data_IF_775616615907
#
_entry.id   IF_775616615907
#
_cell.length_a   1.000
_cell.length_b   1.000
_cell.length_c   1.000
_cell.angle_alpha   90.00
_cell.angle_beta   90.00
_cell.angle_gamma   90.00
#
_symmetry.space_group_name_H-M   'P 1'
#
loop_
_entity.id
_entity.type
_entity.pdbx_description
1 polymer ?
#
# COMPACT_ATOMS: atom_id res chain seq x y z
N UNK A 1 -4.63 31.96 -61.51
CA UNK A 1 -4.22 31.98 -59.79
C UNK A 1 -4.42 30.07 -59.66
N UNK A 2 -3.38 29.18 -59.70
CA UNK A 2 -3.04 27.96 -58.98
C UNK A 2 -2.58 28.20 -56.97
N UNK A 3 -3.19 28.54 -56.03
CA UNK A 3 -3.42 27.90 -54.74
C UNK A 3 -2.66 26.95 -55.05
N UNK A 4 -1.48 27.10 -54.60
CA UNK A 4 -0.39 26.12 -53.87
C UNK A 4 -0.74 25.84 -52.49
N UNK A 5 -0.76 24.78 -52.19
CA UNK A 5 -1.37 24.10 -50.42
C UNK A 5 0.28 23.46 -50.78
N UNK A 6 0.63 24.27 -49.90
CA UNK A 6 1.58 23.85 -48.86
C UNK A 6 0.90 22.98 -48.06
N UNK A 7 2.06 22.19 -47.74
CA UNK A 7 2.04 20.99 -46.24
C UNK A 7 2.15 21.54 -45.48
N UNK A 8 0.97 22.55 -44.71
CA UNK A 8 1.17 22.57 -43.09
C UNK A 8 1.38 21.24 -42.52
N UNK A 9 2.93 21.79 -42.12
CA UNK A 9 3.34 21.17 -40.97
C UNK A 9 2.47 19.99 -40.21
N UNK A 10 3.04 19.16 -40.17
CA UNK A 10 2.67 17.74 -39.62
C UNK A 10 3.93 17.82 -38.29
N UNK A 11 3.17 18.78 -37.31
CA UNK A 11 4.44 19.47 -36.33
C UNK A 11 4.39 17.83 -35.18
N UNK A 12 5.67 17.15 -35.82
CA UNK A 12 6.32 16.17 -35.13
C UNK A 12 6.64 16.93 -33.99
N UNK A 13 5.97 16.68 -32.25
CA UNK A 13 5.69 16.54 -31.34
C UNK A 13 7.08 15.74 -30.88
N UNK A 14 7.75 16.76 -30.71
CA UNK A 14 9.20 15.75 -29.86
C UNK A 14 8.27 14.95 -29.18
N UNK A 15 9.38 13.66 -28.47
CA UNK A 15 8.68 12.92 -27.18
C UNK A 15 8.45 14.00 -26.03
N UNK A 16 9.44 14.70 -25.83
CA UNK A 16 9.65 15.42 -24.84
C UNK A 16 8.70 16.38 -24.69
N UNK A 17 7.93 16.97 -25.81
CA UNK A 17 6.52 17.57 -26.21
C UNK A 17 5.58 17.11 -25.61
N UNK A 18 5.30 15.65 -25.83
CA UNK A 18 4.25 14.82 -25.70
C UNK A 18 3.61 14.47 -24.57
N UNK A 19 4.50 14.44 -23.50
CA UNK A 19 4.23 13.50 -22.01
C UNK A 19 5.29 14.93 -21.15
N UNK A 20 4.99 16.32 -21.59
CA UNK A 20 5.34 16.99 -20.58
C UNK A 20 4.34 17.77 -19.82
N UNK A 21 4.38 17.82 -18.37
CA UNK A 21 3.55 18.07 -17.54
C UNK A 21 3.81 20.00 -17.59
N UNK A 22 3.40 20.80 -18.65
CA UNK A 22 3.51 22.59 -18.72
C UNK A 22 2.29 22.97 -17.88
N UNK A 23 2.96 24.46 -17.22
CA UNK A 23 2.46 25.12 -16.46
C UNK A 23 2.10 24.61 -14.88
N UNK A 24 3.27 23.65 -14.76
CA UNK A 24 3.23 23.19 -12.84
C UNK A 24 3.31 24.43 -12.03
N UNK A 25 2.99 24.18 -10.57
CA UNK A 25 2.76 25.17 -9.87
C UNK A 25 4.51 24.73 -9.41
N UNK A 26 5.36 25.94 -8.48
CA UNK A 26 6.40 25.45 -8.07
C UNK A 26 6.43 24.41 -7.55
N UNK A 27 5.51 24.31 -6.58
CA UNK A 27 5.17 22.95 -5.74
C UNK A 27 5.63 21.56 -6.37
N UNK A 28 4.48 21.82 -6.81
CA UNK A 28 4.27 20.44 -8.16
C UNK A 28 5.91 20.40 -9.03
N UNK A 29 6.07 21.01 -9.51
CA UNK A 29 7.49 20.81 -10.19
C UNK A 29 8.58 20.46 -9.23
N UNK A 30 8.73 20.83 -8.17
CA UNK A 30 9.60 20.44 -6.92
C UNK A 30 9.16 19.05 -6.71
N UNK A 31 8.03 18.37 -6.17
CA UNK A 31 7.49 17.49 -6.03
C UNK A 31 7.80 15.93 -7.10
N UNK A 32 7.85 16.55 -8.37
CA UNK A 32 8.00 16.07 -9.68
C UNK A 32 9.90 15.79 -9.70
N UNK A 33 10.03 16.76 -9.34
CA UNK A 33 11.88 17.23 -9.44
C UNK A 33 12.49 15.87 -8.56
N UNK A 34 12.05 15.72 -7.34
CA UNK A 34 12.24 14.94 -6.37
C UNK A 34 12.05 13.45 -6.56
N UNK A 35 11.10 13.51 -7.39
CA UNK A 35 10.69 11.75 -7.84
C UNK A 35 11.42 11.66 -8.77
N UNK A 36 12.38 12.54 -9.38
CA UNK A 36 13.38 11.94 -10.54
C UNK A 36 14.50 12.19 -10.31
N UNK A 37 15.12 12.52 -8.65
CA UNK A 37 16.29 12.45 -8.16
C UNK A 37 16.39 11.66 -7.53
N UNK A 38 16.41 10.05 -7.94
CA UNK A 38 16.06 8.53 -7.28
C UNK A 38 17.93 8.88 -6.67
N UNK A 39 18.61 8.78 -7.51
CA UNK A 39 20.46 8.81 -6.71
C UNK A 39 20.91 9.47 -5.67
N UNK A 40 19.97 10.98 -5.20
CA UNK A 40 19.95 12.06 -4.82
C UNK A 40 19.44 12.41 -3.29
N UNK A 41 17.75 12.01 -3.76
CA UNK A 41 17.00 11.98 -2.37
C UNK A 41 17.48 11.22 -0.94
N UNK A 42 17.06 11.43 -0.17
CA UNK A 42 17.39 11.19 0.88
C UNK A 42 15.94 9.70 1.28
N UNK A 43 15.17 9.53 0.70
CA UNK A 43 13.81 9.04 0.88
C UNK A 43 13.72 8.33 -0.46
N UNK A 44 13.55 6.75 -0.56
CA UNK A 44 13.10 5.72 -1.07
C UNK A 44 12.29 5.20 -0.97
N UNK A 45 10.91 4.69 -1.42
CA UNK A 45 9.95 4.04 -1.62
C UNK A 45 10.52 2.50 -1.54
N UNK A 46 11.90 1.98 -1.45
CA UNK A 46 12.28 0.59 -1.12
C UNK A 46 11.76 -0.78 -0.41
N UNK A 47 11.54 -1.70 -1.36
CA UNK A 47 11.00 -2.90 -0.35
C UNK A 47 11.30 -2.77 1.25
N UNK A 48 10.48 -2.72 1.95
CA UNK A 48 10.75 -2.71 3.57
C UNK A 48 10.14 -4.53 4.04
N UNK A 49 10.79 -5.11 4.70
CA UNK A 49 10.40 -6.50 4.86
C UNK A 49 10.45 -6.40 6.66
N UNK A 50 9.36 -7.19 7.13
CA UNK A 50 9.01 -7.17 8.25
C UNK A 50 9.07 -8.93 8.67
N UNK A 51 9.66 -9.46 9.77
CA UNK A 51 9.66 -10.63 9.93
C UNK A 51 9.01 -10.76 11.50
N UNK A 52 8.86 -12.24 11.72
CA UNK A 52 8.40 -12.52 13.25
C UNK A 52 9.66 -12.95 13.76
N UNK A 53 10.89 -12.95 12.99
CA UNK A 53 12.17 -13.05 13.68
C UNK A 53 12.23 -15.07 13.91
N UNK A 54 11.43 -15.92 13.64
CA UNK A 54 10.84 -17.25 13.96
C UNK A 54 12.31 -18.18 12.50
N UNK A 55 13.01 -18.94 12.94
CA UNK A 55 13.58 -19.47 12.10
C UNK A 55 12.73 -20.39 10.80
N UNK A 56 11.58 -20.12 11.02
CA UNK A 56 10.55 -21.19 9.69
C UNK A 56 10.22 -19.48 8.98
N UNK A 57 10.58 -18.58 9.20
CA UNK A 57 9.62 -17.52 8.99
C UNK A 57 9.93 -16.81 7.56
N UNK A 58 8.87 -16.61 6.05
CA UNK A 58 9.54 -16.12 4.99
C UNK A 58 8.37 -14.90 5.00
N UNK A 59 9.12 -13.68 4.51
CA UNK A 59 8.09 -12.48 3.92
C UNK A 59 8.43 -12.27 2.67
N UNK A 60 8.86 -13.40 1.70
CA UNK A 60 8.29 -13.32 0.16
C UNK A 60 7.53 -14.84 -0.26
N UNK A 61 6.64 -14.48 -1.24
CA UNK A 61 6.06 -15.78 -1.86
C UNK A 61 6.15 -15.87 -3.04
N UNK A 62 6.72 -16.87 -3.45
CA UNK A 62 7.20 -17.18 -4.67
C UNK A 62 5.92 -16.95 -6.10
N UNK A 63 5.34 -18.13 -5.54
CA UNK A 63 3.65 -18.11 -6.32
C UNK A 63 3.15 -17.14 -6.67
N UNK A 64 3.52 -15.66 -5.75
CA UNK A 64 2.43 -14.81 -6.23
C UNK A 64 3.24 -14.16 -7.46
N UNK A 65 4.45 -14.47 -7.50
CA UNK A 65 5.49 -13.99 -8.79
C UNK A 65 5.76 -14.91 -10.56
N UNK A 66 4.90 -15.77 -10.34
CA UNK A 66 5.00 -16.99 -11.28
C UNK A 66 4.72 -16.35 -12.59
N UNK A 67 3.34 -14.96 -12.55
CA UNK A 67 3.23 -14.47 -13.78
C UNK A 67 4.62 -14.25 -14.57
N UNK A 68 5.24 -13.79 -13.60
CA UNK A 68 6.76 -13.38 -14.50
C UNK A 68 8.02 -14.29 -14.50
N UNK A 69 7.95 -15.72 -15.45
CA UNK A 69 8.90 -16.48 -15.34
C UNK A 69 10.19 -16.10 -15.72
N UNK A 70 10.75 -14.93 -16.14
CA UNK A 70 12.07 -14.46 -16.15
C UNK A 70 12.33 -14.42 -14.87
N UNK A 71 11.31 -13.87 -14.40
CA UNK A 71 12.33 -13.58 -12.73
C UNK A 71 12.54 -14.95 -12.14
N UNK A 72 12.16 -16.30 -12.45
CA UNK A 72 12.05 -17.67 -11.53
C UNK A 72 13.86 -18.00 -11.13
N UNK A 73 14.85 -17.57 -11.97
CA UNK A 73 16.24 -17.60 -11.27
C UNK A 73 16.76 -16.69 -10.15
N UNK A 74 15.78 -15.67 -9.78
CA UNK A 74 15.88 -15.07 -8.53
C UNK A 74 15.05 -15.22 -7.48
N UNK A 75 14.15 -15.64 -7.99
CA UNK A 75 13.07 -15.93 -6.94
C UNK A 75 13.79 -16.45 -5.24
N UNK A 76 14.76 -17.29 -5.45
CA UNK A 76 15.27 -17.90 -4.24
C UNK A 76 15.96 -16.99 -3.57
N UNK A 77 16.75 -16.28 -4.15
CA UNK A 77 17.65 -14.76 -3.43
C UNK A 77 16.47 -13.99 -3.35
N UNK A 78 15.79 -13.46 -4.15
CA UNK A 78 14.73 -12.52 -3.56
C UNK A 78 14.34 -12.84 -2.16
N UNK A 79 13.67 -14.15 -1.99
CA UNK A 79 13.33 -15.03 -0.56
C UNK A 79 14.57 -14.84 0.35
N UNK A 80 15.71 -14.94 -0.10
CA UNK A 80 16.47 -15.15 1.16
C UNK A 80 17.26 -13.68 1.47
N UNK A 81 17.24 -12.66 0.54
CA UNK A 81 17.83 -11.38 1.02
C UNK A 81 16.68 -10.58 1.83
N UNK A 82 15.41 -10.42 1.13
CA UNK A 82 14.63 -10.05 2.13
C UNK A 82 14.55 -10.39 3.34
N UNK A 83 14.13 -12.04 3.35
CA UNK A 83 14.25 -12.37 5.18
C UNK A 83 15.58 -11.93 5.57
N UNK A 84 16.61 -11.75 5.50
CA UNK A 84 18.25 -11.48 6.04
C UNK A 84 17.95 -9.97 5.79
N UNK A 85 17.41 -9.46 5.30
CA UNK A 85 17.00 -7.73 5.43
C UNK A 85 15.80 -7.18 6.30
N UNK A 86 15.03 -8.24 6.90
CA UNK A 86 13.53 -8.07 7.40
C UNK A 86 14.06 -7.50 8.92
N UNK A 87 13.24 -6.59 9.01
CA UNK A 87 13.15 -6.23 10.95
C UNK A 87 12.13 -7.39 11.33
N UNK A 88 12.90 -7.54 12.27
CA UNK A 88 12.04 -8.29 13.97
C UNK A 88 10.89 -7.44 14.02
N UNK A 89 9.59 -7.86 13.94
CA UNK A 89 8.65 -7.22 14.50
C UNK A 89 8.31 -7.93 16.21
N UNK A 90 8.05 -7.57 17.20
CA UNK A 90 7.53 -7.98 18.62
C UNK A 90 6.54 -8.04 18.72
N UNK A 91 6.16 -9.24 18.89
CA UNK A 91 4.58 -10.02 19.04
C UNK A 91 4.00 -9.54 19.95
N UNK A 92 3.03 -9.48 19.77
CA UNK A 92 1.69 -9.53 21.05
C UNK A 92 1.91 -10.58 21.94
N UNK A 93 1.10 -10.55 23.10
CA UNK A 93 1.27 -12.14 24.09
C UNK A 93 -0.13 -12.94 23.45
N UNK A 94 0.96 -14.20 23.48
CA UNK A 94 -0.58 -14.81 23.09
C UNK A 94 -0.46 -15.14 21.38
N UNK A 95 0.27 -14.38 20.55
CA UNK A 95 0.02 -14.43 19.04
C UNK A 95 0.15 -15.96 18.44
N UNK A 96 0.92 -16.72 19.10
CA UNK A 96 0.63 -17.46 17.99
C UNK A 96 -0.92 -18.82 18.64
N UNK A 97 -1.02 -18.47 19.45
CA UNK A 97 -2.17 -19.26 20.00
C UNK A 97 -3.73 -18.16 19.11
N UNK A 98 -3.22 -17.09 18.06
CA UNK A 98 -4.45 -16.65 16.70
C UNK A 98 -4.48 -17.79 16.22
N UNK A 99 -5.84 -17.62 15.48
CA UNK A 99 -5.81 -18.03 14.28
C UNK A 99 -5.33 -17.61 13.22
N UNK A 100 -4.54 -18.47 12.29
CA UNK A 100 -3.65 -17.35 11.23
C UNK A 100 -4.17 -15.98 10.55
N UNK A 101 -5.50 -15.87 9.93
CA UNK A 101 -6.37 -14.75 9.84
C UNK A 101 -6.10 -13.40 10.64
N UNK A 102 -6.26 -14.17 12.11
CA UNK A 102 -6.24 -12.79 13.26
C UNK A 102 -4.33 -12.44 13.45
N UNK A 103 -3.49 -14.08 13.41
CA UNK A 103 -1.74 -13.38 13.31
C UNK A 103 -1.32 -12.74 12.51
N UNK A 104 -1.91 -12.86 11.05
CA UNK A 104 -1.35 -11.70 10.06
C UNK A 104 -2.04 -10.25 10.88
N UNK A 105 -3.45 -10.24 10.66
CA UNK A 105 -3.80 -8.94 11.15
C UNK A 105 -3.26 -8.34 12.61
N UNK A 106 -2.95 -8.86 13.67
CA UNK A 106 -1.96 -8.70 14.55
C UNK A 106 -0.66 -8.04 13.95
N UNK A 107 -0.08 -9.06 13.23
CA UNK A 107 1.40 -8.55 13.05
C UNK A 107 1.37 -7.22 12.27
N UNK A 108 0.57 -7.09 11.07
CA UNK A 108 0.49 -5.71 10.47
C UNK A 108 0.09 -4.57 10.66
N UNK A 109 -0.83 -4.93 11.89
CA UNK A 109 -1.04 -3.52 13.49
C UNK A 109 0.24 -3.30 14.02
N UNK A 110 1.39 -4.43 14.58
CA UNK A 110 2.68 -3.99 14.73
C UNK A 110 3.43 -3.00 13.88
N UNK A 111 3.28 -3.61 13.04
CA UNK A 111 4.13 -2.96 11.49
C UNK A 111 3.70 -1.78 11.19
N UNK A 112 2.48 -1.30 11.39
CA UNK A 112 1.79 -0.07 11.42
C UNK A 112 2.35 0.69 12.41
N UNK A 113 1.96 0.36 13.57
CA UNK A 113 1.72 1.15 14.48
C UNK A 113 3.45 1.58 15.46
N UNK A 114 4.36 0.97 14.62
CA UNK A 114 5.46 1.25 15.14
C UNK A 114 6.84 0.67 14.35
N UNK A 115 7.06 0.53 13.48
CA UNK A 115 7.88 -0.07 12.15
C UNK A 115 7.85 0.47 11.15
N UNK A 116 6.33 0.54 10.73
CA UNK A 116 6.49 1.44 9.63
C UNK A 116 7.06 3.00 9.23
N UNK A 117 7.68 3.35 8.84
CA UNK A 117 8.47 5.24 8.82
C UNK A 117 7.83 6.15 8.44
N UNK A 118 7.02 6.88 8.77
CA UNK A 118 6.39 8.19 8.96
C UNK A 118 7.30 9.13 8.50
N UNK A 119 6.80 10.02 6.85
CA UNK A 119 7.42 11.07 6.95
C UNK A 119 6.74 11.67 5.63
N UNK A 120 6.77 12.97 5.80
CA UNK A 120 6.75 14.37 5.22
C UNK A 120 7.69 14.97 4.44
N UNK A 121 6.69 14.71 2.59
CA UNK A 121 8.06 15.56 1.78
C UNK A 121 7.99 17.33 2.07
N UNK A 122 9.19 18.22 1.81
CA UNK A 122 8.70 19.16 1.53
C UNK A 122 7.98 19.63 0.17
N UNK A 123 7.02 20.90 0.65
CA UNK A 123 5.62 20.74 -0.07
C UNK A 123 4.60 19.62 -0.37
N UNK A 124 4.83 18.79 0.28
CA UNK A 124 3.87 17.37 -0.30
C UNK A 124 2.75 18.59 0.80
N UNK A 125 1.17 17.83 0.60
CA UNK A 125 -0.30 17.51 0.72
C UNK A 125 -0.85 17.03 1.57
N UNK A 126 -1.14 15.91 0.43
CA UNK A 126 -1.34 14.49 0.42
C UNK A 126 -0.03 13.39 1.02
N UNK A 127 -0.27 12.91 1.99
CA UNK A 127 0.97 12.29 2.77
C UNK A 127 0.92 11.00 2.43
N UNK A 128 2.06 10.80 2.73
CA UNK A 128 2.12 8.86 2.75
C UNK A 128 2.76 8.15 1.67
N UNK A 129 4.08 7.72 1.82
CA UNK A 129 5.09 6.90 0.80
C UNK A 129 5.66 6.01 1.48
N UNK A 130 5.59 5.86 2.50
CA UNK A 130 6.63 4.02 2.49
C UNK A 130 5.28 3.01 3.07
N UNK A 131 4.89 2.59 1.90
CA UNK A 131 4.18 1.35 1.29
C UNK A 131 4.34 0.15 1.09
N UNK A 132 5.69 0.05 0.50
CA UNK A 132 6.18 -0.81 -0.28
C UNK A 132 6.58 -1.73 0.70
N UNK A 133 5.80 -2.84 0.90
CA UNK A 133 6.40 -3.57 2.32
C UNK A 133 6.51 -5.55 1.86
N UNK A 134 7.32 -6.35 2.49
CA UNK A 134 7.12 -7.94 2.70
C UNK A 134 6.86 -7.98 3.61
N UNK A 135 6.23 -8.52 4.06
CA UNK A 135 5.33 -9.10 5.54
C UNK A 135 5.38 -10.68 5.53
N UNK A 136 5.94 -10.84 6.80
CA UNK A 136 5.55 -12.34 7.28
C UNK A 136 4.28 -13.04 7.15
N UNK A 137 5.02 -13.89 6.92
CA UNK A 137 3.11 -15.11 6.56
C UNK A 137 2.94 -15.60 7.91
N UNK A 138 3.41 -15.47 8.81
CA UNK A 138 2.77 -15.49 10.38
C UNK A 138 2.56 -16.65 10.71
N UNK A 139 3.42 -17.68 9.54
CA UNK A 139 3.05 -19.62 9.91
C UNK A 139 3.98 -19.51 11.56
N UNK A 140 3.14 -20.65 12.03
CA UNK A 140 3.64 -21.33 12.66
C UNK A 140 4.50 -22.90 12.05
N UNK A 141 5.34 -23.30 12.86
CA UNK A 141 6.60 -24.10 12.03
C UNK A 141 5.68 -24.95 11.59
N UNK A 142 4.24 -26.13 11.66
CA UNK A 142 3.78 -27.16 11.13
C UNK A 142 3.23 -26.22 9.70
N UNK A 143 2.46 -25.17 10.13
CA UNK A 143 1.70 -24.37 8.91
C UNK A 143 3.03 -24.27 7.48
N UNK A 144 4.50 -23.79 8.37
CA UNK A 144 5.24 -23.35 7.24
C UNK A 144 5.77 -24.36 6.69
N UNK A 145 6.30 -25.39 6.95
CA UNK A 145 6.52 -26.80 6.61
C UNK A 145 5.27 -27.25 5.91
N UNK A 146 4.21 -27.23 6.08
CA UNK A 146 3.35 -27.63 5.34
C UNK A 146 2.81 -26.91 3.76
N UNK A 147 3.20 -25.46 3.83
CA UNK A 147 3.34 -24.36 2.96
C UNK A 147 4.44 -24.93 1.93
N UNK A 148 5.69 -25.35 2.37
CA UNK A 148 6.68 -25.72 1.70
C UNK A 148 6.33 -26.53 0.89
N UNK A 149 6.27 -27.64 1.22
CA UNK A 149 5.56 -28.83 0.33
C UNK A 149 4.85 -28.41 -0.79
N UNK A 150 3.71 -27.65 -0.17
CA UNK A 150 2.56 -27.27 -1.27
C UNK A 150 3.20 -26.53 -2.46
N UNK A 151 4.00 -25.34 -2.39
CA UNK A 151 5.09 -24.85 -3.03
C UNK A 151 6.02 -25.52 -4.07
N UNK A 152 7.06 -26.35 -3.68
CA UNK A 152 7.22 -27.27 -3.80
C UNK A 152 6.82 -27.78 -5.48
N UNK A 153 5.20 -28.59 -4.68
CA UNK A 153 4.46 -29.16 -5.57
C UNK A 153 4.52 -28.20 -6.67
N UNK A 154 3.48 -27.15 -6.82
CA UNK A 154 2.95 -25.85 -7.35
C UNK A 154 4.40 -25.54 -8.11
N UNK A 155 5.79 -25.78 -7.86
CA UNK A 155 6.20 -25.14 -8.77
C UNK A 155 6.88 -26.12 -9.56
N UNK A 156 6.90 -27.28 -9.23
CA UNK A 156 6.99 -28.06 -10.31
C UNK A 156 6.05 -28.27 -11.55
N UNK A 157 4.70 -28.10 -11.36
CA UNK A 157 3.60 -28.02 -12.18
C UNK A 157 3.98 -27.09 -13.53
N UNK A 158 4.34 -25.68 -12.34
CA UNK A 158 4.46 -24.57 -12.87
C UNK A 158 5.62 -24.45 -14.06
N UNK A 159 6.70 -24.93 -13.45
CA UNK A 159 7.90 -25.32 -14.69
C UNK A 159 7.03 -25.60 -16.08
N UNK A 160 6.70 -27.02 -15.63
CA UNK A 160 5.85 -27.96 -16.91
C UNK A 160 5.14 -26.89 -17.81
N UNK A 161 4.37 -26.10 -17.38
CA UNK A 161 3.56 -25.26 -17.71
C UNK A 161 4.51 -24.20 -18.80
N UNK A 162 5.33 -23.61 -18.16
CA UNK A 162 5.93 -22.89 -18.56
C UNK A 162 7.17 -23.29 -20.01
N UNK A 163 7.60 -24.89 -20.07
CA UNK A 163 8.51 -25.47 -20.81
C UNK A 163 7.17 -25.02 -22.04
N UNK A 164 6.47 -25.34 -21.70
CA UNK A 164 5.16 -25.34 -22.97
C UNK A 164 4.68 -23.79 -23.30
N UNK A 165 5.45 -22.55 -23.09
CA UNK A 165 5.15 -22.06 -23.20
C UNK A 165 3.77 -21.56 -22.60
N UNK A 166 3.32 -21.86 -21.20
CA UNK A 166 2.21 -21.51 -21.07
C UNK A 166 2.44 -21.14 -19.58
N UNK A 167 3.29 -19.51 -20.13
CA UNK A 167 3.56 -18.68 -19.11
C UNK A 167 2.90 -17.35 -18.54
N UNK A 168 2.99 -16.91 -17.95
CA UNK A 168 1.99 -15.33 -17.21
C UNK A 168 0.89 -15.76 -16.76
N UNK A 169 0.88 -16.87 -16.04
CA UNK A 169 -0.36 -18.16 -15.61
C UNK A 169 -0.46 -18.09 -13.96
N UNK A 170 -1.22 -17.07 -13.54
CA UNK A 170 -0.97 -17.34 -11.85
C UNK A 170 -1.74 -16.22 -11.48
N UNK A 171 -2.03 -16.25 -9.93
CA UNK A 171 -3.12 -15.35 -8.93
C UNK A 171 -2.01 -14.39 -8.67
N UNK A 172 -1.78 -13.11 -9.01
CA UNK A 172 -1.14 -12.25 -8.38
C UNK A 172 -1.43 -11.41 -7.52
N UNK A 173 -1.00 -10.80 -6.67
CA UNK A 173 -1.10 -9.60 -5.68
C UNK A 173 -1.79 -8.39 -6.60
N UNK A 174 -2.53 -7.75 -6.41
CA UNK A 174 -3.12 -6.39 -6.90
C UNK A 174 -4.25 -6.90 -7.93
N UNK A 175 -4.34 -6.34 -8.92
CA UNK A 175 -5.34 -6.78 -10.25
C UNK A 175 -6.69 -6.43 -9.51
N UNK A 176 -7.13 -5.26 -8.41
CA UNK A 176 -8.20 -5.33 -7.78
C UNK A 176 -8.13 -3.65 -7.59
N UNK A 177 -9.72 -3.19 -8.23
CA UNK A 177 -10.65 -2.25 -7.51
C UNK A 177 -10.66 -2.26 -6.62
N UNK A 178 -10.14 -1.56 -5.31
CA UNK A 178 -11.00 -1.57 -3.58
C UNK A 178 -12.08 -0.86 -3.99
N UNK A 179 -13.33 -1.08 -2.67
CA UNK A 179 -14.41 -0.19 -2.34
C UNK A 179 -13.93 1.13 -1.91
N UNK A 180 -13.27 1.78 -2.75
CA UNK A 180 -12.98 3.29 -2.15
C UNK A 180 -14.10 3.99 -1.81
N UNK A 181 -15.27 3.85 -2.12
CA UNK A 181 -16.27 4.44 -2.42
C UNK A 181 -17.14 4.34 -0.98
N UNK A 182 -16.43 3.51 -0.25
CA UNK A 182 -17.33 2.95 0.75
C UNK A 182 -16.14 3.41 1.98
N UNK A 183 -15.26 3.12 1.70
CA UNK A 183 -13.49 4.00 2.31
C UNK A 183 -14.18 5.24 2.71
N UNK A 184 -14.55 6.01 1.78
CA UNK A 184 -14.51 7.49 1.85
C UNK A 184 -16.23 7.78 2.79
N UNK A 185 -17.21 7.21 2.43
CA UNK A 185 -18.63 7.26 2.87
C UNK A 185 -18.57 7.05 4.36
N UNK A 186 -17.98 5.59 4.86
CA UNK A 186 -18.05 5.36 6.06
C UNK A 186 -17.30 5.45 7.15
N UNK A 187 -15.65 5.65 6.53
CA UNK A 187 -14.18 5.90 6.99
C UNK A 187 -13.80 3.96 7.38
N UNK A 188 -12.86 3.79 7.84
CA UNK A 188 -12.34 2.69 8.15
C UNK A 188 -13.52 2.01 9.65
N UNK A 189 -13.72 3.30 10.39
CA UNK A 189 -14.57 3.22 11.46
C UNK A 189 -15.88 2.33 11.20
N UNK A 190 -16.69 2.73 10.13
CA UNK A 190 -17.72 2.33 9.74
C UNK A 190 -17.24 0.44 9.00
N UNK A 191 -16.69 0.46 8.63
CA UNK A 191 -15.47 -0.74 8.00
C UNK A 191 -15.77 -1.74 9.40
N UNK A 192 -15.00 -0.82 10.64
CA UNK A 192 -14.90 -1.74 11.67
C UNK A 192 -16.05 -1.94 12.52
N UNK A 193 -16.99 -1.16 12.40
CA UNK A 193 -18.35 -1.42 13.02
C UNK A 193 -19.31 -2.40 12.29
N UNK A 194 -19.30 -2.43 10.66
CA UNK A 194 -19.49 -3.80 10.36
C UNK A 194 -19.06 -5.23 10.60
N UNK A 195 -17.84 -4.85 10.65
CA UNK A 195 -17.19 -6.51 11.60
C UNK A 195 -17.35 -6.49 12.45
N UNK A 196 -17.35 -5.00 13.56
CA UNK A 196 -18.14 -5.76 14.84
C UNK A 196 -19.52 -6.02 14.97
N UNK A 197 -20.50 -6.32 14.52
CA UNK A 197 -21.59 -6.35 14.16
C UNK A 197 -22.14 -8.28 14.02
N UNK A 198 -20.87 -8.26 12.70
CA UNK A 198 -20.58 -9.86 12.81
C UNK A 198 -19.91 -10.73 14.11
N UNK A 199 -18.96 -10.19 14.82
CA UNK A 199 -18.87 -10.50 16.39
C UNK A 199 -19.93 -10.63 17.05
N UNK A 200 -20.61 -9.59 17.03
CA UNK A 200 -22.46 -10.20 17.47
C UNK A 200 -23.32 -10.53 16.97
N UNK A 201 -22.55 -11.08 15.86
CA UNK A 201 -24.06 -11.95 15.51
C UNK A 201 -23.66 -13.95 16.17
N UNK A 202 -24.77 -13.95 16.99
CA UNK A 202 -24.43 -15.33 17.63
C UNK A 202 -24.89 -16.66 16.71
N UNK A 203 -25.39 -16.28 15.12
CA UNK A 203 -25.28 -17.12 14.29
C UNK A 203 -24.35 -17.27 13.41
N UNK A 204 -23.17 -16.18 14.07
CA UNK A 204 -21.73 -16.43 12.79
C UNK A 204 -21.09 -18.16 13.42
N UNK A 205 -20.63 -17.99 12.30
CA UNK A 205 -19.77 -19.08 11.94
C UNK A 205 -18.17 -18.77 13.25
N UNK A 206 -17.43 -19.84 13.35
CA UNK A 206 -15.78 -19.20 13.77
C UNK A 206 -14.81 -18.53 13.07
N UNK A 207 -14.99 -19.07 11.66
CA UNK A 207 -14.37 -18.48 10.75
C UNK A 207 -14.71 -17.18 10.26
N UNK A 208 -16.15 -16.77 10.10
CA UNK A 208 -16.57 -15.49 10.43
C UNK A 208 -16.14 -14.67 11.65
N UNK A 209 -16.34 -15.00 12.47
CA UNK A 209 -15.86 -14.23 13.77
C UNK A 209 -14.21 -13.65 13.48
N UNK A 210 -13.33 -14.96 13.33
CA UNK A 210 -11.63 -14.90 13.30
C UNK A 210 -11.56 -13.94 11.73
N UNK A 211 -12.30 -13.61 11.18
CA UNK A 211 -11.96 -12.71 9.59
C UNK A 211 -12.85 -11.35 10.17
N UNK A 212 -14.10 -11.23 11.08
CA UNK A 212 -14.23 -10.28 11.71
C UNK A 212 -13.32 -9.56 12.72
N UNK A 213 -12.59 -10.29 12.94
CA UNK A 213 -11.81 -9.86 14.40
C UNK A 213 -10.80 -9.65 13.74
N UNK A 214 -9.74 -9.90 12.56
CA UNK A 214 -8.77 -9.57 11.76
C UNK A 214 -9.08 -7.94 11.43
N UNK A 215 -10.50 -8.16 10.12
CA UNK A 215 -10.97 -6.73 9.89
C UNK A 215 -10.82 -5.54 10.78
N UNK A 216 -11.06 -5.69 12.46
CA UNK A 216 -11.44 -4.74 13.29
C UNK A 216 -9.84 -4.27 14.12
N UNK A 217 -9.35 -5.18 13.57
CA UNK A 217 -7.64 -5.34 14.48
C UNK A 217 -6.89 -4.05 12.69
N UNK A 218 -6.93 -4.43 11.60
CA UNK A 218 -6.43 -4.18 10.39
C UNK A 218 -6.93 -2.59 10.42
N UNK A 219 -8.50 -2.36 10.92
CA UNK A 219 -9.17 -1.16 10.59
C UNK A 219 -8.85 -0.10 11.93
N UNK A 220 -8.04 -0.50 13.52
CA UNK A 220 -7.43 -0.18 13.98
C UNK A 220 -6.46 0.51 14.07
N UNK A 221 -5.28 -0.52 12.91
CA UNK A 221 -4.32 0.03 12.35
C UNK A 221 -3.98 1.05 11.74
N UNK A 222 -5.24 1.08 10.84
CA UNK A 222 -5.08 2.12 10.08
C UNK A 222 -5.00 3.36 10.73
N UNK A 223 -6.32 3.84 12.03
CA UNK A 223 -6.15 5.22 12.65
C UNK A 223 -4.85 5.12 13.37
N UNK A 224 -4.30 4.18 13.96
CA UNK A 224 -2.79 4.11 14.57
C UNK A 224 -2.15 5.07 13.68
N UNK A 225 -1.95 4.86 12.70
CA UNK A 225 -0.58 4.95 11.40
C UNK A 225 -1.21 6.37 11.18
N UNK A 226 -2.38 6.90 10.53
CA UNK A 226 -2.78 8.24 10.77
C UNK A 226 -2.82 9.01 12.16
N UNK A 227 -2.79 8.17 13.19
CA UNK A 227 -2.24 9.34 14.12
C UNK A 227 -0.62 9.74 14.29
N UNK A 228 -0.05 8.96 13.58
CA UNK A 228 1.50 8.53 13.66
C UNK A 228 2.03 9.67 12.80
N UNK A 229 1.01 10.04 11.60
CA UNK A 229 1.32 11.20 10.86
C UNK A 229 1.00 12.49 10.91
N UNK A 230 -0.03 12.36 11.83
CA UNK A 230 -0.71 13.90 12.35
C UNK A 230 0.45 14.20 13.02
N UNK A 231 0.90 13.66 14.11
CA UNK A 231 2.12 13.66 15.07
C UNK A 231 3.40 13.98 14.72
N UNK A 232 3.70 13.99 13.30
CA UNK A 232 4.90 14.08 12.71
C UNK A 232 4.68 15.34 11.77
N UNK A 233 3.34 15.77 11.27
CA UNK A 233 2.57 16.85 10.88
C UNK A 233 3.25 18.11 12.16
N UNK A 234 2.40 18.10 12.73
CA UNK A 234 2.62 18.76 14.20
C UNK A 234 4.52 18.78 14.40
N UNK A 235 4.76 17.87 14.36
CA UNK A 235 6.60 18.24 15.06
C UNK A 235 7.19 18.74 13.71
N UNK A 236 6.64 18.50 12.50
CA UNK A 236 7.19 19.80 11.44
C UNK A 236 6.84 21.33 11.62
N UNK A 237 5.69 21.22 11.99
CA UNK A 237 4.89 22.35 11.77
C UNK A 237 5.65 23.47 13.10
N UNK A 238 5.46 22.52 14.49
CA UNK A 238 6.71 23.28 15.61
C UNK A 238 7.64 23.51 15.12
N UNK A 239 8.79 23.34 14.14
CA UNK A 239 10.06 23.77 13.37
C UNK A 239 9.76 24.54 12.26
N UNK A 240 8.75 24.69 11.41
CA UNK A 240 8.62 25.05 10.65
C UNK A 240 8.66 27.21 10.68
N UNK A 241 9.37 27.80 10.10
CA UNK A 241 9.76 29.32 10.08
C UNK A 241 8.44 30.14 8.97
N UNK A 242 8.35 29.10 7.95
CA UNK A 242 7.30 29.80 6.85
C UNK A 242 6.12 29.61 7.43
N UNK A 243 5.62 30.75 7.68
CA UNK A 243 3.80 30.73 8.03
C UNK A 243 2.53 29.53 7.42
N UNK A 244 3.02 29.76 6.04
CA UNK A 244 2.54 28.97 5.00
C UNK A 244 2.56 27.73 4.90
N UNK A 245 3.87 27.19 5.08
CA UNK A 245 4.23 25.82 4.76
C UNK A 245 3.96 25.45 6.53
N UNK A 246 3.83 25.99 7.84
CA UNK A 246 3.26 25.96 8.81
C UNK A 246 1.87 25.20 9.10
N UNK A 247 1.09 26.62 8.22
CA UNK A 247 -0.50 26.84 8.34
C UNK A 247 -0.90 25.38 7.66
N UNK A 248 -0.37 24.85 6.16
CA UNK A 248 -0.12 23.68 5.78
C UNK A 248 -0.09 22.34 6.79
N UNK A 249 0.84 22.62 7.23
CA UNK A 249 1.47 21.22 8.00
C UNK A 249 0.29 21.05 9.13
N UNK A 250 -0.13 22.09 9.70
CA UNK A 250 -1.54 21.98 10.52
C UNK A 250 -3.07 21.02 10.09
N UNK A 251 -3.05 21.62 9.00
CA UNK A 251 -3.93 21.48 8.13
C UNK A 251 -3.80 19.66 7.69
N UNK A 252 -2.75 19.29 7.36
CA UNK A 252 -2.38 17.91 7.11
C UNK A 252 -2.65 17.50 8.15
N UNK A 253 -2.27 17.60 9.71
CA UNK A 253 -2.39 17.30 11.00
C UNK A 253 -3.92 17.11 11.05
N UNK A 254 -4.73 17.91 11.19
CA UNK A 254 -6.19 18.07 11.00
C UNK A 254 -7.02 16.70 10.18
N UNK A 255 -6.18 16.99 8.55
CA UNK A 255 -6.67 15.76 8.19
C UNK A 255 -6.48 14.25 8.17
N UNK A 256 -5.44 14.21 8.66
CA UNK A 256 -4.86 12.76 8.69
C UNK A 256 -5.15 11.73 9.95
N UNK A 257 -5.54 12.73 11.10
CA UNK A 257 -6.62 12.66 12.02
C UNK A 257 -7.62 12.30 12.18
N UNK A 258 -8.24 12.64 11.06
CA UNK A 258 -9.93 12.74 11.31
C UNK A 258 -9.81 11.13 9.87
N UNK A 259 -9.18 11.63 8.77
CA UNK A 259 -9.33 10.46 7.35
C UNK A 259 -8.06 9.82 7.81
N UNK A 260 -8.57 8.56 6.89
CA UNK A 260 -9.60 7.46 6.25
C UNK A 260 -10.10 7.04 8.00
N UNK A 261 -9.86 6.97 8.97
CA UNK A 261 -11.14 6.81 10.29
C UNK A 261 -12.18 7.13 10.46
N UNK A 262 -12.72 8.35 10.28
CA UNK A 262 -14.14 8.93 10.01
C UNK A 262 -14.18 9.24 8.33
N UNK A 263 -15.72 9.33 7.82
CA UNK A 263 -15.73 9.53 6.27
C UNK A 263 -14.95 10.85 6.18
N UNK A 264 -15.01 11.29 5.12
CA UNK A 264 -14.27 12.16 4.41
C UNK A 264 -14.96 13.70 4.18
N UNK A 265 -15.39 14.59 4.39
CA UNK A 265 -16.00 15.71 4.15
C UNK A 265 -16.10 17.00 2.77
N UNK A 266 -14.46 17.07 2.70
CA UNK A 266 -14.24 17.63 2.35
C UNK A 266 -13.31 17.10 0.83
N UNK A 267 -13.21 17.93 -0.07
CA UNK A 267 -11.64 17.12 -1.25
C UNK A 267 -10.68 17.15 -0.71
N UNK A 268 -9.36 17.95 0.10
CA UNK A 268 -8.47 17.27 0.59
C UNK A 268 -8.42 16.26 1.63
N UNK A 269 -9.51 15.96 2.01
CA UNK A 269 -9.99 14.76 2.89
C UNK A 269 -10.15 13.52 1.87
N UNK A 270 -10.78 13.47 1.23
CA UNK A 270 -10.82 12.22 0.35
C UNK A 270 -9.88 12.04 -0.57
N UNK A 271 -9.36 12.93 -0.90
CA UNK A 271 -7.95 12.60 -1.33
C UNK A 271 -6.81 12.06 -0.47
N UNK A 272 -6.87 12.76 0.29
CA UNK A 272 -6.02 11.67 1.73
C UNK A 272 -6.42 10.34 2.30
N UNK A 273 -7.96 10.03 2.53
CA UNK A 273 -8.45 9.19 2.96
C UNK A 273 -8.05 7.94 1.40
N UNK A 274 -8.23 8.30 0.22
CA UNK A 274 -8.18 7.39 -0.54
C UNK A 274 -6.67 7.04 -1.04
N UNK A 275 -6.05 7.68 -0.58
CA UNK A 275 -4.26 7.81 -0.54
C UNK A 275 -4.05 6.89 0.22
N UNK A 276 -4.66 7.11 1.22
CA UNK A 276 -3.91 5.93 2.38
C UNK A 276 -4.26 4.68 2.23
N UNK A 277 -5.71 4.45 2.12
CA UNK A 277 -6.26 3.05 1.34
C UNK A 277 -5.62 2.51 0.61
N UNK A 278 -5.54 3.41 -0.45
CA UNK A 278 -4.21 2.73 -1.86
C UNK A 278 -3.29 2.26 -1.33
N UNK A 279 -2.33 2.92 -0.56
CA UNK A 279 -1.34 2.53 0.50
C UNK A 279 -1.10 1.77 0.79
N UNK A 280 -2.13 1.32 2.31
CA UNK A 280 -2.40 0.27 3.09
C UNK A 280 -3.07 -1.32 2.15
N UNK A 281 -3.58 -1.06 1.43
CA UNK A 281 -3.49 -2.29 0.54
C UNK A 281 -2.46 -2.24 0.06
N UNK A 282 -1.71 -1.73 -0.71
CA UNK A 282 -0.46 -2.65 -1.26
C UNK A 282 0.49 -3.13 -0.14
N UNK A 283 0.32 -1.93 0.66
CA UNK A 283 1.42 -2.82 1.93
C UNK A 283 1.16 -3.68 2.52
N UNK A 284 -0.70 -4.64 2.49
CA UNK A 284 -0.58 -5.41 2.87
C UNK A 284 -0.61 -6.82 1.82
N UNK A 285 -0.61 -6.35 0.69
CA UNK A 285 -0.44 -7.13 -0.27
C UNK A 285 0.95 -7.65 -0.50
N UNK A 286 1.57 -6.86 0.12
CA UNK A 286 3.29 -6.95 -0.43
C UNK A 286 3.27 -6.58 -1.61
N UNK A 287 3.21 -5.93 -2.48
CA UNK A 287 2.89 -6.07 -3.72
C UNK A 287 3.67 -4.99 -4.50
N UNK A 288 4.70 -4.35 -4.80
CA UNK A 288 5.37 -3.15 -5.29
C UNK A 288 4.96 -2.83 -6.74
N UNK A 289 3.73 -3.76 -7.54
CA UNK A 289 3.28 -3.59 -8.92
C UNK A 289 2.25 -2.85 -9.21
N UNK A 290 2.30 -2.11 -10.34
CA UNK A 290 1.23 -1.88 -10.93
C UNK A 290 -0.52 -1.63 -11.28
N UNK A 291 -0.86 -3.27 -9.66
CA UNK A 291 -2.12 -3.88 -9.95
C UNK A 291 -3.45 -3.50 -9.27
N UNK A 292 -2.83 -2.57 -8.47
CA UNK A 292 -4.12 -1.53 -7.41
C UNK A 292 -4.16 -0.59 -8.14
N UNK A 293 -5.48 -0.67 -8.51
CA UNK A 293 -6.16 0.43 -9.52
C UNK A 293 -7.01 1.44 -8.39
N UNK A 294 -6.98 2.75 -8.90
CA UNK A 294 -7.89 3.64 -7.73
C UNK A 294 -9.27 3.83 -8.85
N UNK A 295 -9.52 2.84 -9.99
CA UNK A 295 -10.77 2.79 -10.63
C UNK A 295 -11.29 4.13 -10.93
N UNK A 296 -12.64 4.16 -11.06
CA UNK A 296 -13.53 5.46 -11.33
C UNK A 296 -13.15 6.90 -10.81
N UNK A 297 -11.99 7.09 -10.39
CA UNK A 297 -11.46 8.44 -9.25
C UNK A 297 -12.65 9.48 -9.78
N UNK A 298 -12.69 10.25 -10.80
CA UNK A 298 -14.02 10.84 -11.19
C UNK A 298 -15.29 10.57 -10.29
N UNK A 299 -15.69 9.43 -10.44
CA UNK A 299 -17.04 9.40 -9.98
C UNK A 299 -17.18 9.72 -8.48
N UNK A 300 -16.53 8.73 -7.57
CA UNK A 300 -16.43 9.06 -6.06
C UNK A 300 -15.64 10.34 -5.21
N UNK A 301 -15.02 10.76 -5.96
CA UNK A 301 -14.40 12.18 -5.84
C UNK A 301 -15.14 13.32 -6.11
N UNK A 302 -15.86 13.24 -7.51
CA UNK A 302 -16.81 14.49 -7.87
C UNK A 302 -17.52 15.04 -6.70
N UNK A 303 -18.65 14.46 -5.61
CA UNK A 303 -19.16 14.83 -4.53
C UNK A 303 -18.26 15.41 -3.86
N UNK A 304 -17.19 15.32 -3.29
CA UNK A 304 -16.39 16.46 -2.35
C UNK A 304 -15.63 17.39 -3.18
N UNK A 305 -15.65 17.58 -4.36
CA UNK A 305 -14.83 18.52 -5.08
C UNK A 305 -15.74 19.91 -5.24
N UNK A 306 -16.88 19.83 -5.63
CA UNK A 306 -18.09 20.07 -5.82
C UNK A 306 -18.71 21.20 -4.96
#
# INVERSE_FOLDING_TARGET
MPMSATPDSVCVVAPSQLWSARNLSPRVQRLRDEYWSFYERPFTNEVRAYTTGTPWDVVYSIWNWTNVPEVELFQPGYRSYLLAAATPVTLPAGFWREPLVVRKALFFREVLRRYLPVQILEGELVVGGQFNTALSRCLNKAEAEARDRAEQAFLKEWRVLNSHGVGNCGAVPGHLVPDYPKALRLGWKGIADEARAVLADPTATREQRDLARAIVICAEAVRDLSERYAAEAERLAAAEDDSQRRAELIEIARIVRKVPWLPAETFPEALQALWTTHMLVMAAESYPGPGVSPGRVDQYLYPYYR
#
